data_IF_755871172029
#
_entry.id   IF_755871172029
#
_cell.length_a   1.000
_cell.length_b   1.000
_cell.length_c   1.000
_cell.angle_alpha   90.00
_cell.angle_beta   90.00
_cell.angle_gamma   90.00
#
_symmetry.space_group_name_H-M   'P 1'
#
loop_
_entity.id
_entity.type
_entity.pdbx_description
1 polymer ?
#
# COMPACT_ATOMS: atom_id res chain seq x y z
N UNK A 1 23.49 47.24 -9.38
CA UNK A 1 22.34 46.87 -10.49
C UNK A 1 21.85 45.65 -10.33
N UNK A 2 21.05 45.20 -9.35
CA UNK A 2 19.49 44.96 -9.22
C UNK A 2 19.48 43.33 -9.61
N UNK A 3 19.12 43.10 -8.24
CA UNK A 3 18.11 41.97 -8.19
C UNK A 3 17.10 41.20 -9.02
N UNK A 4 17.30 40.14 -9.51
CA UNK A 4 15.23 39.64 -9.48
C UNK A 4 15.63 38.15 -8.51
N UNK A 5 14.66 38.58 -7.41
CA UNK A 5 14.21 37.83 -6.17
C UNK A 5 12.89 37.24 -7.40
N UNK A 6 12.74 36.05 -7.24
CA UNK A 6 11.18 35.64 -7.79
C UNK A 6 10.64 35.38 -6.12
N UNK A 7 9.73 36.17 -6.11
CA UNK A 7 8.82 36.08 -5.01
C UNK A 7 7.80 35.10 -5.09
N UNK A 8 7.48 34.78 -4.02
CA UNK A 8 6.79 32.93 -3.38
C UNK A 8 5.54 33.76 -4.19
N UNK A 9 4.83 33.00 -5.11
CA UNK A 9 3.65 32.82 -5.42
C UNK A 9 2.65 32.32 -4.42
N UNK A 10 1.85 33.35 -3.48
CA UNK A 10 0.94 33.00 -2.80
C UNK A 10 -0.69 33.15 -4.24
N UNK A 11 -0.99 31.84 -4.07
CA UNK A 11 -1.99 30.97 -4.73
C UNK A 11 -2.43 30.71 -3.31
N UNK A 12 -3.83 31.13 -3.47
CA UNK A 12 -4.85 30.83 -2.79
C UNK A 12 -5.36 29.54 -2.59
N UNK A 13 -5.49 28.83 -1.11
CA UNK A 13 -6.02 27.27 -0.91
C UNK A 13 -6.93 26.76 -2.69
N UNK A 14 -6.77 26.82 -3.68
CA UNK A 14 -7.74 25.56 -4.06
C UNK A 14 -8.29 24.68 -3.40
N UNK A 15 -9.39 25.03 -2.85
CA UNK A 15 -10.33 24.24 -2.21
C UNK A 15 -10.61 22.62 -3.67
N UNK A 16 -10.13 21.65 -4.04
CA UNK A 16 -9.88 20.84 -4.67
C UNK A 16 -11.63 20.00 -3.98
N UNK A 17 -12.38 20.21 -5.13
CA UNK A 17 -13.96 19.42 -5.41
C UNK A 17 -13.60 17.42 -5.25
N UNK A 18 -14.25 16.94 -4.95
CA UNK A 18 -14.04 15.32 -4.81
C UNK A 18 -14.45 14.98 -5.96
N UNK A 19 -13.80 14.43 -7.08
CA UNK A 19 -13.76 14.24 -8.52
C UNK A 19 -12.73 12.87 -8.61
N UNK A 20 -13.46 11.69 -8.07
CA UNK A 20 -12.67 10.25 -8.44
C UNK A 20 -13.92 9.72 -9.56
N UNK A 21 -13.25 9.82 -10.46
CA UNK A 21 -13.97 8.85 -11.70
C UNK A 21 -13.09 8.32 -12.33
N UNK A 22 -13.13 6.89 -12.08
CA UNK A 22 -12.01 5.87 -12.96
C UNK A 22 -10.83 5.24 -13.02
N UNK A 23 -10.48 4.50 -13.43
CA UNK A 23 -8.59 3.98 -13.40
C UNK A 23 -8.61 3.46 -14.41
N UNK A 24 -6.72 4.02 -15.20
CA UNK A 24 -6.49 4.29 -16.49
C UNK A 24 -5.51 3.25 -17.00
N UNK A 25 -5.83 2.36 -17.68
CA UNK A 25 -4.55 1.55 -18.80
C UNK A 25 -4.15 1.85 -19.80
N UNK A 26 -2.94 2.47 -19.56
CA UNK A 26 -2.04 1.88 -20.72
C UNK A 26 -2.05 3.63 -21.76
N UNK A 27 -1.03 3.58 -22.72
CA UNK A 27 0.16 4.79 -22.85
C UNK A 27 -0.16 5.01 -24.35
N UNK A 28 -0.97 4.63 -24.86
CA UNK A 28 -1.53 5.43 -26.68
C UNK A 28 -2.70 5.13 -26.48
N UNK A 29 -4.19 5.26 -25.25
CA UNK A 29 -5.15 5.76 -25.74
C UNK A 29 -5.46 7.17 -25.00
N UNK A 30 -5.63 8.06 -26.05
CA UNK A 30 -6.38 8.89 -25.78
C UNK A 30 -7.60 9.12 -24.89
N UNK A 31 -8.27 8.34 -23.97
CA UNK A 31 -8.94 8.02 -23.24
C UNK A 31 -8.91 7.25 -22.00
N UNK A 32 -8.63 7.79 -21.15
CA UNK A 32 -8.11 6.94 -19.96
C UNK A 32 -9.44 6.11 -19.21
N UNK A 33 -9.10 4.42 -18.70
CA UNK A 33 -9.53 3.52 -18.09
C UNK A 33 -10.38 2.44 -18.39
N UNK A 34 -10.17 1.76 -19.63
CA UNK A 34 -10.47 0.56 -19.91
C UNK A 34 -9.88 -0.35 -19.69
N UNK A 35 -10.54 -1.40 -18.42
CA UNK A 35 -10.45 -2.33 -17.93
C UNK A 35 -9.60 -3.69 -19.22
N UNK A 36 -8.65 -4.48 -18.62
CA UNK A 36 -7.26 -5.52 -19.42
C UNK A 36 -7.86 -6.14 -20.11
N UNK A 37 -7.95 -6.86 -21.16
CA UNK A 37 -8.01 -8.59 -21.55
C UNK A 37 -8.28 -9.17 -20.39
N UNK A 38 -8.86 -10.28 -20.35
CA UNK A 38 -8.59 -11.27 -18.98
C UNK A 38 -9.08 -10.41 -17.53
N UNK A 39 -9.37 -8.89 -17.69
CA UNK A 39 -9.90 -8.68 -16.36
C UNK A 39 -11.27 -9.34 -15.91
N UNK A 40 -11.82 -10.15 -14.53
CA UNK A 40 -13.00 -9.90 -13.95
C UNK A 40 -13.42 -8.63 -13.59
N UNK A 41 -14.33 -8.38 -13.78
CA UNK A 41 -15.46 -7.24 -13.98
C UNK A 41 -16.78 -7.59 -13.63
N UNK A 42 -17.70 -6.83 -12.75
CA UNK A 42 -18.62 -6.66 -12.52
C UNK A 42 -19.39 -5.68 -13.39
N UNK A 43 -20.68 -6.69 -14.05
CA UNK A 43 -21.40 -5.86 -14.72
C UNK A 43 -23.50 -5.61 -13.81
N UNK A 44 -23.77 -4.71 -14.35
CA UNK A 44 -25.60 -4.16 -13.36
C UNK A 44 -26.11 -5.98 -14.00
N UNK A 45 -26.13 -6.23 -15.45
CA UNK A 45 -26.88 -7.14 -15.96
C UNK A 45 -26.14 -8.92 -15.97
N UNK A 46 -25.00 -8.94 -15.81
CA UNK A 46 -24.57 -10.50 -16.03
C UNK A 46 -23.99 -10.87 -15.13
N UNK A 47 -23.34 -9.78 -13.87
CA UNK A 47 -22.75 -10.14 -12.90
C UNK A 47 -21.26 -10.08 -13.50
N UNK A 48 -20.34 -11.93 -12.74
CA UNK A 48 -19.32 -11.32 -12.86
C UNK A 48 -19.32 -11.63 -14.42
N UNK A 49 -18.34 -11.02 -15.33
CA UNK A 49 -17.45 -11.54 -16.55
C UNK A 49 -16.26 -11.09 -16.84
N UNK A 50 -15.35 -11.62 -17.59
CA UNK A 50 -14.10 -11.06 -17.72
C UNK A 50 -13.90 -10.87 -19.35
N UNK A 51 -13.52 -9.67 -19.64
CA UNK A 51 -12.66 -8.75 -20.16
C UNK A 51 -12.36 -9.42 -21.51
N UNK A 52 -13.03 -9.80 -22.50
CA UNK A 52 -12.43 -10.07 -23.77
C UNK A 52 -11.43 -8.93 -24.54
N UNK A 53 -12.12 -7.61 -25.04
CA UNK A 53 -12.03 -6.13 -25.71
C UNK A 53 -12.35 -5.17 -25.18
N UNK A 54 -12.05 -4.24 -25.38
CA UNK A 54 -12.72 -2.82 -25.39
C UNK A 54 -12.63 -2.19 -26.46
N UNK A 55 -14.27 -1.77 -27.11
CA UNK A 55 -14.02 -1.44 -28.54
C UNK A 55 -14.34 0.47 -27.84
N UNK A 56 -13.06 1.49 -28.25
CA UNK A 56 -12.98 3.19 -27.35
C UNK A 56 -14.05 3.63 -28.68
N UNK A 57 -14.05 3.60 -29.23
CA UNK A 57 -15.26 4.23 -30.49
C UNK A 57 -16.77 3.84 -30.14
N UNK A 58 -16.86 2.54 -29.29
CA UNK A 58 -18.37 2.34 -29.07
C UNK A 58 -18.30 2.16 -27.85
N UNK A 59 -17.29 2.71 -26.88
CA UNK A 59 -17.52 2.41 -25.39
C UNK A 59 -18.22 1.55 -24.96
N UNK A 60 -17.60 0.45 -25.39
CA UNK A 60 -18.17 -0.75 -25.47
C UNK A 60 -17.29 -2.06 -24.91
N UNK A 61 -17.63 -2.66 -23.79
CA UNK A 61 -16.87 -3.84 -23.85
C UNK A 61 -17.40 -5.29 -24.43
N UNK A 62 -17.01 -6.47 -24.96
CA UNK A 62 -16.89 -7.46 -25.26
C UNK A 62 -16.33 -8.04 -23.76
N UNK A 63 -17.03 -9.04 -23.15
CA UNK A 63 -17.21 -10.14 -22.33
C UNK A 63 -17.53 -11.19 -22.45
N UNK A 64 -16.81 -11.93 -21.38
CA UNK A 64 -16.96 -13.67 -21.26
C UNK A 64 -17.85 -14.05 -20.42
N UNK A 65 -19.04 -14.08 -19.92
CA UNK A 65 -19.50 -14.57 -18.83
C UNK A 65 -19.19 -15.52 -18.38
N UNK A 66 -19.87 -16.04 -16.99
CA UNK A 66 -19.64 -17.12 -16.37
C UNK A 66 -19.95 -18.64 -16.85
N UNK A 67 -21.03 -18.51 -17.69
CA UNK A 67 -21.32 -19.45 -18.29
C UNK A 67 -20.99 -19.32 -19.87
N UNK A 68 -19.81 -18.75 -19.63
CA UNK A 68 -18.83 -18.99 -21.60
C UNK A 68 -19.79 -17.96 -22.71
N UNK A 69 -20.58 -17.21 -22.33
CA UNK A 69 -21.28 -16.42 -23.49
C UNK A 69 -20.48 -15.63 -23.80
N UNK A 70 -20.40 -15.05 -24.99
CA UNK A 70 -19.82 -13.63 -25.16
C UNK A 70 -21.02 -12.81 -25.54
N UNK A 71 -21.14 -11.53 -24.61
CA UNK A 71 -21.96 -10.29 -24.39
C UNK A 71 -21.03 -9.18 -24.84
N UNK A 72 -21.95 -8.48 -25.56
CA UNK A 72 -21.20 -6.73 -25.84
C UNK A 72 -22.02 -6.20 -24.99
N UNK A 73 -21.55 -5.31 -23.82
CA UNK A 73 -22.21 -4.19 -23.20
C UNK A 73 -21.55 -3.00 -22.75
N UNK A 74 -22.12 -2.05 -22.91
CA UNK A 74 -21.65 -0.19 -22.72
C UNK A 74 -21.33 -0.45 -21.80
N UNK A 75 -19.91 0.86 -21.90
CA UNK A 75 -18.86 0.63 -20.64
C UNK A 75 -19.47 1.18 -19.64
N UNK A 76 -20.76 1.76 -19.68
CA UNK A 76 -21.53 2.51 -17.79
C UNK A 76 -21.87 1.14 -17.29
N UNK A 77 -22.55 -0.02 -18.00
CA UNK A 77 -22.91 -1.09 -17.48
C UNK A 77 -21.57 -2.01 -16.84
N UNK A 78 -20.93 -2.02 -16.76
CA UNK A 78 -19.24 -2.33 -16.18
C UNK A 78 -19.31 -1.48 -14.79
N UNK A 79 -19.10 -2.18 -13.48
CA UNK A 79 -18.72 -1.73 -12.33
C UNK A 79 -17.45 -1.02 -12.56
N UNK A 80 -17.39 0.38 -11.98
CA UNK A 80 -15.83 1.21 -12.15
C UNK A 80 -15.47 0.50 -10.59
N UNK A 81 -14.25 0.91 -10.71
CA UNK A 81 -13.59 0.22 -9.52
C UNK A 81 -13.38 1.41 -8.71
N UNK A 82 -13.51 1.45 -7.17
CA UNK A 82 -13.23 2.62 -6.56
C UNK A 82 -12.58 2.35 -5.26
N UNK A 83 -11.78 3.74 -4.85
CA UNK A 83 -11.16 3.58 -3.33
C UNK A 83 -11.89 3.35 -2.59
N UNK A 84 -12.17 2.34 -1.52
CA UNK A 84 -13.07 2.70 -0.60
C UNK A 84 -12.24 2.74 0.54
N UNK A 85 -10.99 2.03 1.08
CA UNK A 85 -10.12 2.85 2.26
C UNK A 85 -8.80 2.74 1.56
N UNK A 86 -8.09 4.20 2.29
CA UNK A 86 -6.74 4.78 2.37
C UNK A 86 -6.26 4.63 3.17
N UNK A 87 -4.93 3.76 3.53
CA UNK A 87 -4.13 4.00 4.78
C UNK A 87 -2.70 3.71 4.16
N UNK A 88 -2.51 4.85 5.22
CA UNK A 88 -0.80 4.61 5.30
C UNK A 88 -0.51 4.09 7.10
N UNK A 89 0.70 3.60 7.13
CA UNK A 89 1.47 2.96 8.35
C UNK A 89 2.75 3.30 9.05
N UNK A 90 2.30 4.77 9.65
CA UNK A 90 3.72 5.78 10.14
C UNK A 90 4.86 4.66 10.78
N UNK A 91 4.61 4.29 11.55
CA UNK A 91 5.75 3.45 11.67
C UNK A 91 5.80 1.95 10.71
N UNK A 92 6.65 1.18 10.56
CA UNK A 92 7.18 -0.39 10.32
C UNK A 92 6.33 -1.28 11.85
N UNK A 93 5.56 -2.09 10.88
CA UNK A 93 5.16 -2.88 11.85
C UNK A 93 4.10 -2.64 12.50
N UNK A 94 3.63 -1.91 12.85
CA UNK A 94 2.68 -0.81 13.53
C UNK A 94 1.24 -0.82 12.90
N UNK A 95 0.65 -0.23 13.80
CA UNK A 95 -0.97 -0.10 13.34
C UNK A 95 -1.06 1.03 12.34
N UNK A 96 -2.23 0.62 11.45
CA UNK A 96 -2.22 1.79 10.17
C UNK A 96 -3.14 2.93 10.71
N UNK A 97 -3.34 4.08 9.58
CA UNK A 97 -3.84 5.29 10.23
C UNK A 97 -4.46 5.12 8.86
N UNK A 98 -6.14 5.20 8.86
CA UNK A 98 -7.07 5.39 8.09
C UNK A 98 -7.53 7.15 7.26
N UNK A 99 -6.99 7.21 6.13
CA UNK A 99 -6.91 8.15 5.73
C UNK A 99 -8.05 8.88 4.38
N UNK A 100 -8.71 10.09 4.54
CA UNK A 100 -9.27 10.38 3.74
C UNK A 100 -8.76 10.50 2.00
N UNK A 101 -7.81 10.84 2.26
CA UNK A 101 -6.30 11.53 1.17
C UNK A 101 -5.19 11.42 1.41
N UNK A 102 -4.45 11.13 0.64
CA UNK A 102 -3.00 11.34 1.13
C UNK A 102 -1.95 11.45 -0.50
N UNK A 103 -0.71 12.34 0.12
CA UNK A 103 -0.38 13.09 -0.68
C UNK A 103 0.79 11.77 -2.11
N UNK A 104 1.04 11.71 -3.03
CA UNK A 104 1.62 10.34 -3.36
C UNK A 104 2.84 10.81 -3.97
N UNK A 105 4.12 10.37 -3.25
CA UNK A 105 5.23 10.63 -3.23
C UNK A 105 6.14 9.79 -4.36
N UNK A 106 7.34 10.11 -4.58
CA UNK A 106 8.34 9.34 -4.92
C UNK A 106 8.66 7.68 -4.71
N UNK A 107 8.60 7.98 -2.94
CA UNK A 107 8.65 6.94 -1.82
C UNK A 107 7.57 6.42 -1.62
N UNK A 108 6.53 6.73 -1.87
CA UNK A 108 4.75 6.19 -1.62
C UNK A 108 4.11 7.19 -0.97
N UNK A 109 3.07 6.34 -0.01
CA UNK A 109 2.14 7.85 -0.03
C UNK A 109 3.10 8.89 1.30
N UNK A 110 2.57 9.76 1.76
CA UNK A 110 3.69 10.65 2.41
C UNK A 110 2.56 10.15 3.89
N UNK A 111 3.85 9.98 4.79
CA UNK A 111 4.19 9.70 6.15
C UNK A 111 4.37 8.08 6.05
N UNK A 112 4.31 7.23 4.98
CA UNK A 112 3.55 5.79 5.13
C UNK A 112 5.34 4.92 5.25
N UNK A 113 5.37 4.17 6.28
CA UNK A 113 6.64 3.61 6.46
C UNK A 113 7.89 4.37 6.90
N UNK A 114 7.88 5.88 7.45
CA UNK A 114 8.88 6.91 7.73
C UNK A 114 9.60 6.51 8.50
N UNK A 115 9.02 5.47 9.73
CA UNK A 115 9.36 5.82 11.19
C UNK A 115 9.74 4.16 11.29
N UNK A 116 10.63 3.99 11.84
CA UNK A 116 10.57 2.00 12.39
C UNK A 116 11.38 2.20 13.87
N UNK A 117 10.66 0.63 14.69
CA UNK A 117 11.83 0.93 15.84
C UNK A 117 12.68 -0.50 15.07
N UNK A 118 14.07 0.22 15.62
CA UNK A 118 15.49 -0.65 15.14
C UNK A 118 15.82 -1.68 17.24
N UNK A 119 16.05 -2.52 16.84
CA UNK A 119 17.42 -2.93 17.70
C UNK A 119 18.57 -1.99 18.46
N UNK A 120 19.66 -2.70 19.08
CA UNK A 120 21.17 -2.10 19.59
C UNK A 120 21.48 -2.77 18.25
N UNK A 121 21.34 -3.16 17.38
CA UNK A 121 22.27 -3.81 16.50
C UNK A 121 21.89 -2.63 15.07
N UNK A 122 20.39 -2.31 14.97
CA UNK A 122 20.01 -1.37 13.80
C UNK A 122 19.45 -1.94 13.14
N UNK A 123 18.81 -3.31 13.15
CA UNK A 123 18.02 -4.45 13.34
C UNK A 123 16.88 -4.28 13.27
N UNK A 124 16.07 -4.11 12.18
CA UNK A 124 14.49 -3.67 12.93
C UNK A 124 13.32 -4.39 13.15
N UNK A 125 12.69 -4.16 14.03
CA UNK A 125 11.82 -4.89 14.87
C UNK A 125 10.38 -4.85 14.05
N UNK A 126 9.87 -6.33 13.91
CA UNK A 126 8.72 -6.56 13.26
C UNK A 126 7.90 -7.41 14.26
N UNK A 127 6.85 -6.93 13.38
CA UNK A 127 5.24 -7.46 13.57
C UNK A 127 5.30 -9.13 13.96
N UNK A 128 6.49 -10.10 13.19
CA UNK A 128 6.54 -11.26 13.36
C UNK A 128 7.25 -11.34 14.05
N UNK A 129 7.96 -11.09 14.73
CA UNK A 129 8.84 -11.18 15.49
C UNK A 129 8.09 -10.73 17.23
N UNK A 130 7.74 -9.43 17.25
CA UNK A 130 7.25 -8.91 18.25
C UNK A 130 5.54 -8.57 17.83
N UNK A 131 4.68 -9.47 17.78
CA UNK A 131 3.46 -8.99 17.25
C UNK A 131 2.53 -8.23 18.01
N UNK A 132 2.78 -7.59 19.54
CA UNK A 132 2.08 -6.86 20.15
C UNK A 132 2.50 -4.96 19.70
N UNK A 133 3.36 -4.96 18.69
CA UNK A 133 3.45 -4.10 17.83
C UNK A 133 2.04 -3.72 17.07
N UNK A 134 1.70 -4.90 16.68
CA UNK A 134 0.15 -4.42 16.44
C UNK A 134 -0.63 -3.24 16.73
N UNK A 135 -0.39 -2.75 18.55
CA UNK A 135 -1.09 -2.13 19.48
C UNK A 135 -0.89 -1.00 19.43
N UNK A 136 1.20 -0.58 19.00
CA UNK A 136 1.40 0.53 18.82
C UNK A 136 1.09 1.60 17.57
N UNK A 137 -0.46 2.14 18.44
CA UNK A 137 -1.27 2.89 17.55
C UNK A 137 -0.63 4.93 17.25
N UNK A 138 0.22 4.55 16.09
CA UNK A 138 0.88 6.08 16.00
C UNK A 138 -0.28 6.93 15.25
N UNK A 139 -0.10 8.03 15.66
CA UNK A 139 -0.99 9.44 15.32
C UNK A 139 -0.09 10.57 14.47
N UNK A 140 -0.38 10.99 13.56
CA UNK A 140 0.59 11.81 12.91
C UNK A 140 -0.43 12.88 11.83
N UNK A 141 0.10 13.96 11.96
CA UNK A 141 -1.04 15.27 10.87
C UNK A 141 -0.23 14.85 9.77
N UNK A 142 -0.86 14.10 8.45
CA UNK A 142 0.06 14.13 7.26
C UNK A 142 0.57 14.94 6.56
N UNK A 143 -0.22 16.05 6.84
CA UNK A 143 0.40 17.09 5.86
C UNK A 143 1.35 18.32 6.64
N UNK A 144 2.01 17.86 7.93
CA UNK A 144 2.91 18.94 8.50
C UNK A 144 3.51 17.87 8.87
N UNK A 145 3.31 16.56 9.64
CA UNK A 145 4.50 15.70 10.33
C UNK A 145 5.42 16.35 11.52
N UNK A 146 5.20 16.97 12.14
CA UNK A 146 5.93 18.13 12.78
C UNK A 146 5.56 16.81 14.40
N UNK A 147 5.34 15.92 14.81
CA UNK A 147 4.59 15.12 15.66
C UNK A 147 4.28 13.64 16.04
N UNK A 148 4.81 12.90 15.95
CA UNK A 148 4.05 11.38 16.11
C UNK A 148 3.32 11.23 17.78
N UNK A 149 2.42 11.17 17.83
CA UNK A 149 1.56 10.63 19.25
C UNK A 149 1.77 8.87 18.98
N UNK A 150 1.97 8.30 20.35
CA UNK A 150 1.90 7.12 20.21
C UNK A 150 1.33 6.59 21.20
N UNK A 151 0.65 5.40 21.00
CA UNK A 151 -0.72 5.28 21.58
C UNK A 151 -0.05 3.42 22.16
N UNK A 152 -0.67 2.87 23.16
CA UNK A 152 -0.80 1.63 23.20
C UNK A 152 -1.41 1.20 24.68
N UNK A 153 -2.00 0.16 24.67
CA UNK A 153 -3.06 -0.61 25.83
C UNK A 153 -1.42 -0.68 26.93
N UNK A 154 -2.09 -0.19 28.09
CA UNK A 154 -1.33 0.19 29.42
C UNK A 154 -0.32 1.25 29.30
N UNK A 155 0.18 2.12 28.31
CA UNK A 155 0.79 3.26 28.36
C UNK A 155 0.07 4.17 27.94
N UNK A 156 0.89 5.26 29.07
CA UNK A 156 0.38 6.77 28.39
C UNK A 156 0.83 7.21 27.51
N UNK A 157 -0.05 7.74 26.71
CA UNK A 157 0.17 8.43 25.48
C UNK A 157 1.47 9.45 24.98
N UNK A 158 2.21 8.79 24.56
CA UNK A 158 3.62 9.98 24.24
C UNK A 158 3.77 11.05 22.78
N UNK A 159 3.96 11.76 23.13
CA UNK A 159 4.25 13.34 21.73
C UNK A 159 5.50 12.66 22.02
N UNK A 160 6.13 12.75 20.40
CA UNK A 160 7.24 12.55 20.07
C UNK A 160 7.71 13.65 19.16
N UNK A 161 8.59 14.55 19.24
CA UNK A 161 8.25 15.69 18.05
C UNK A 161 9.25 14.85 17.07
N UNK A 162 9.02 15.27 15.84
CA UNK A 162 9.70 14.65 14.56
C UNK A 162 11.07 15.31 14.06
N UNK A 163 12.56 14.51 15.04
CA UNK A 163 13.43 14.99 14.45
C UNK A 163 13.69 14.70 13.19
N UNK A 164 14.33 15.74 12.29
CA UNK A 164 14.80 15.49 10.82
C UNK A 164 16.12 15.70 10.57
N UNK A 165 16.94 15.54 11.56
CA UNK A 165 18.16 15.85 12.13
C UNK A 165 18.76 15.95 13.23
N UNK A 166 19.85 15.09 13.51
CA UNK A 166 20.60 14.53 15.19
C UNK A 166 21.07 13.62 14.61
N UNK A 167 21.18 12.91 15.66
CA UNK A 167 22.34 11.50 16.23
C UNK A 167 21.31 10.46 14.71
N UNK A 168 22.49 9.45 14.01
CA UNK A 168 22.15 8.74 13.34
C UNK A 168 22.48 7.57 13.08
N UNK A 169 21.63 6.65 13.24
CA UNK A 169 22.31 5.54 13.31
C UNK A 169 21.88 4.45 11.82
N UNK A 170 23.24 3.90 11.10
CA UNK A 170 23.16 2.82 10.56
C UNK A 170 22.02 1.84 10.42
N UNK A 171 20.85 1.82 9.97
CA UNK A 171 19.86 0.78 9.93
C UNK A 171 19.82 -0.37 8.83
N UNK A 172 19.55 -1.53 9.02
CA UNK A 172 19.01 -2.22 8.35
C UNK A 172 17.50 -2.96 7.76
N UNK A 173 16.99 -2.70 6.49
CA UNK A 173 15.69 -3.44 5.69
C UNK A 173 16.49 -4.55 5.21
N UNK A 174 16.25 -5.97 5.15
CA UNK A 174 16.52 -6.79 4.66
C UNK A 174 17.94 -7.08 3.97
N UNK A 175 18.38 -6.55 3.21
CA UNK A 175 19.63 -6.75 2.35
C UNK A 175 20.08 -4.98 2.06
N UNK A 176 19.12 -4.11 2.63
CA UNK A 176 19.67 -2.84 2.19
C UNK A 176 19.99 -2.08 3.37
N UNK A 177 20.97 -1.14 3.57
CA UNK A 177 21.27 -0.40 4.87
C UNK A 177 21.32 1.24 4.58
N UNK A 178 20.89 1.95 5.05
CA UNK A 178 20.24 3.75 5.23
C UNK A 178 20.81 3.89 6.56
N UNK A 179 20.88 5.32 6.40
CA UNK A 179 20.33 5.90 8.22
C UNK A 179 19.28 6.53 8.23
N UNK A 180 19.06 6.55 9.10
CA UNK A 180 17.75 6.62 10.38
C UNK A 180 17.64 7.80 11.36
N UNK A 181 17.52 8.86 11.22
CA UNK A 181 17.33 10.12 12.31
C UNK A 181 16.75 9.67 13.81
N UNK A 182 17.79 9.65 14.89
CA UNK A 182 16.97 9.12 16.45
C UNK A 182 15.90 10.02 16.61
N UNK A 183 14.43 9.14 17.73
CA UNK A 183 13.44 10.46 17.40
C UNK A 183 13.44 10.44 19.29
N UNK A 184 15.19 10.10 20.01
CA UNK A 184 14.87 10.57 21.32
C UNK A 184 14.60 9.88 22.11
N UNK A 185 15.19 9.94 23.33
CA UNK A 185 15.32 8.78 24.88
C UNK A 185 13.82 8.43 25.05
N UNK A 186 12.93 9.40 25.06
CA UNK A 186 11.53 9.17 25.70
C UNK A 186 10.74 8.26 24.68
N UNK A 187 11.16 8.21 23.11
CA UNK A 187 10.58 7.48 22.46
C UNK A 187 11.20 6.12 22.59
N UNK A 188 12.58 6.20 22.71
CA UNK A 188 12.93 4.49 23.21
C UNK A 188 12.81 4.26 24.39
N UNK A 189 12.62 4.77 25.38
CA UNK A 189 11.77 4.09 26.78
C UNK A 189 10.80 3.97 26.95
N UNK A 190 9.94 4.49 26.20
CA UNK A 190 8.18 4.19 25.94
C UNK A 190 8.17 3.16 25.07
N UNK A 191 8.84 2.93 24.09
CA UNK A 191 8.73 1.39 23.39
C UNK A 191 9.82 0.43 23.97
N UNK A 192 10.84 0.61 24.79
CA UNK A 192 11.32 -0.33 25.42
C UNK A 192 10.35 -0.78 26.82
N UNK A 193 9.75 -0.40 27.27
CA UNK A 193 8.73 -0.93 27.89
C UNK A 193 7.60 -1.30 27.46
N UNK A 194 7.28 -0.99 26.12
CA UNK A 194 5.67 -1.48 26.01
C UNK A 194 5.97 -2.98 24.77
N UNK A 195 7.26 -2.98 24.59
CA UNK A 195 7.72 -4.14 23.76
C UNK A 195 8.74 -4.98 24.67
N UNK A 196 8.88 -4.54 25.82
CA UNK A 196 9.69 -5.63 26.68
C UNK A 196 11.30 -5.56 25.82
N UNK A 197 11.68 -5.12 24.91
CA UNK A 197 12.86 -5.02 24.40
C UNK A 197 13.48 -4.23 24.74
N UNK A 198 15.13 -4.07 25.51
CA UNK A 198 16.14 -3.52 25.74
C UNK A 198 16.37 -2.54 24.55
N UNK A 199 16.97 -1.40 25.27
CA UNK A 199 18.22 -1.01 23.83
C UNK A 199 17.70 -0.72 22.33
N UNK A 200 16.09 -0.27 22.20
CA UNK A 200 15.13 0.03 21.20
C UNK A 200 15.15 1.57 20.81
N UNK A 201 15.32 2.24 19.89
CA UNK A 201 15.25 2.67 19.30
C UNK A 201 14.10 2.98 18.09
N UNK A 202 13.55 4.31 18.32
CA UNK A 202 12.65 5.02 17.00
C UNK A 202 13.52 5.43 16.24
N UNK A 203 13.21 5.36 15.10
CA UNK A 203 13.80 6.32 14.38
C UNK A 203 13.79 6.49 12.75
N UNK A 204 13.52 7.63 12.30
CA UNK A 204 13.04 8.36 11.21
C UNK A 204 13.87 7.77 9.84
N UNK A 205 13.21 7.71 8.63
CA UNK A 205 14.00 7.40 7.11
C UNK A 205 14.58 8.99 6.82
N UNK A 206 16.00 9.30 6.88
CA UNK A 206 16.83 10.19 6.53
C UNK A 206 16.26 11.00 5.51
N UNK A 207 15.80 12.41 5.67
CA UNK A 207 16.05 13.25 4.42
C UNK A 207 16.95 12.67 3.42
N UNK A 208 16.63 12.58 2.39
CA UNK A 208 17.30 12.31 0.92
C UNK A 208 18.56 11.49 1.00
N UNK A 209 17.74 10.21 1.86
CA UNK A 209 18.10 9.25 1.79
C UNK A 209 17.38 8.17 0.71
N UNK A 210 18.32 7.41 -0.26
CA UNK A 210 17.90 6.25 -1.37
C UNK A 210 18.04 5.13 -0.86
N UNK A 211 16.64 4.91 -1.09
CA UNK A 211 17.14 3.24 -0.76
C UNK A 211 16.17 2.67 -1.91
N UNK A 212 16.48 2.05 -2.67
CA UNK A 212 16.24 1.51 -4.25
C UNK A 212 15.00 0.40 -3.85
N UNK A 213 13.88 0.22 -4.84
CA UNK A 213 13.43 -0.73 -5.47
C UNK A 213 13.94 -2.17 -6.19
N UNK A 214 13.79 -3.52 -6.15
CA UNK A 214 14.64 -4.44 -6.60
C UNK A 214 14.18 -3.50 -8.39
N UNK A 215 15.92 -3.46 -9.00
CA UNK A 215 15.64 -3.12 -10.36
C UNK A 215 14.56 -3.93 -11.69
N UNK A 216 14.84 -4.85 -11.31
CA UNK A 216 14.16 -5.77 -12.16
C UNK A 216 12.54 -5.82 -12.49
N UNK A 217 12.05 -5.17 -11.22
CA UNK A 217 10.32 -4.76 -11.65
C UNK A 217 10.22 -3.21 -11.23
N UNK A 218 10.75 -2.34 -10.41
CA UNK A 218 10.33 -1.23 -10.67
C UNK A 218 12.24 -0.42 -10.69
N UNK A 219 12.50 -0.23 -11.97
CA UNK A 219 14.02 0.56 -11.85
C UNK A 219 13.71 1.92 -11.79
N UNK A 220 14.85 2.46 -11.00
CA UNK A 220 14.89 4.11 -10.82
C UNK A 220 13.52 4.57 -9.61
N UNK A 221 12.60 3.66 -8.76
CA UNK A 221 11.82 3.84 -7.94
C UNK A 221 12.79 3.68 -6.00
N UNK A 222 12.11 4.37 -5.36
CA UNK A 222 12.44 3.93 -3.93
C UNK A 222 11.56 3.89 -3.29
N UNK A 223 11.64 3.58 -1.90
CA UNK A 223 11.17 3.41 -0.46
C UNK A 223 11.60 4.03 0.11
N UNK A 224 11.08 4.15 1.57
CA UNK A 224 11.20 4.40 2.85
C UNK A 224 11.35 3.21 3.62
N UNK A 225 11.46 2.80 4.65
CA UNK A 225 11.03 1.41 5.40
C UNK A 225 10.18 0.61 4.94
N UNK A 226 9.27 0.40 4.14
CA UNK A 226 8.43 -0.28 3.27
C UNK A 226 9.15 -2.05 3.07
N UNK A 227 8.38 -2.92 3.12
CA UNK A 227 8.97 -4.09 2.88
C UNK A 227 10.54 -4.02 1.76
N UNK A 228 9.39 -3.54 0.16
CA UNK A 228 10.49 -3.74 -1.10
C UNK A 228 9.89 -2.39 -2.24
N UNK A 229 8.90 -1.96 -1.84
CA UNK A 229 8.02 -0.97 -2.72
C UNK A 229 6.76 0.07 -2.27
N UNK A 230 7.11 0.68 -2.59
CA UNK A 230 6.37 2.19 -2.07
C UNK A 230 5.19 1.93 -1.47
N UNK A 231 3.90 1.52 -2.63
CA UNK A 231 2.66 1.40 -2.37
C UNK A 231 2.43 -0.47 -2.56
N UNK A 232 0.90 -0.41 -2.11
CA UNK A 232 0.49 -2.17 -1.97
C UNK A 232 -1.12 -1.46 -2.09
N UNK A 233 -1.60 -2.06 -2.90
CA UNK A 233 -3.62 -2.26 -3.16
C UNK A 233 -3.68 -3.42 -3.03
N UNK A 234 -4.92 -3.38 -2.58
CA UNK A 234 -5.66 -4.86 -2.66
C UNK A 234 -7.08 -4.33 -2.98
N UNK A 235 -8.03 -5.81 -3.53
CA UNK A 235 -9.15 -5.44 -3.27
C UNK A 235 -9.83 -6.07 -2.17
N UNK A 236 -11.17 -5.67 -1.86
CA UNK A 236 -11.78 -6.34 -1.01
C UNK A 236 -12.63 -7.72 -1.07
N UNK A 237 -12.94 -7.38 -2.50
CA UNK A 237 -13.35 -9.26 -2.84
C UNK A 237 -12.84 -10.27 -2.72
N UNK A 238 -11.27 -9.80 -3.13
CA UNK A 238 -9.62 -10.62 -2.68
C UNK A 238 -10.03 -11.23 -0.93
N UNK A 239 -10.46 -10.13 -0.14
CA UNK A 239 -9.90 -10.70 1.17
C UNK A 239 -10.92 -11.33 1.44
N UNK A 240 -12.61 -11.06 1.08
CA UNK A 240 -13.94 -11.96 0.88
C UNK A 240 -13.72 -13.67 0.88
N UNK A 241 -12.99 -13.24 -0.42
CA UNK A 241 -12.80 -14.77 -1.19
C UNK A 241 -11.60 -15.69 -0.44
N UNK A 242 -11.00 -15.08 0.31
CA UNK A 242 -9.83 -15.80 0.86
C UNK A 242 -9.93 -15.85 2.17
N UNK A 243 -10.90 -15.45 2.76
CA UNK A 243 -11.85 -15.90 4.11
C UNK A 243 -12.66 -16.66 4.29
N UNK A 244 -13.61 -16.78 2.84
CA UNK A 244 -13.87 -18.37 2.71
C UNK A 244 -13.30 -19.23 2.02
N UNK A 245 -12.37 -18.92 1.68
CA UNK A 245 -11.28 -20.39 1.70
C UNK A 245 -10.25 -20.39 2.82
N UNK A 246 -10.58 -19.72 3.56
CA UNK A 246 -10.11 -19.90 4.90
C UNK A 246 -11.15 -20.22 5.76
N UNK A 247 -12.45 -20.53 5.61
CA UNK A 247 -12.80 -20.89 6.65
C UNK A 247 -13.46 -19.98 8.07
N UNK A 248 -12.69 -18.70 8.01
CA UNK A 248 -12.50 -17.70 9.06
C UNK A 248 -12.83 -16.27 8.36
N UNK A 249 -13.21 -15.52 9.20
CA UNK A 249 -13.75 -14.11 8.95
C UNK A 249 -11.92 -13.84 9.41
N UNK A 250 -11.58 -12.71 8.07
CA UNK A 250 -10.02 -12.22 7.40
C UNK A 250 -10.33 -10.53 7.33
N UNK A 251 -8.95 -10.20 8.20
CA UNK A 251 -9.40 -8.57 7.92
C UNK A 251 -8.38 -7.95 7.05
N UNK A 252 -8.70 -6.92 6.36
CA UNK A 252 -7.78 -6.62 5.10
C UNK A 252 -6.28 -5.91 6.30
N UNK A 253 -6.42 -5.74 7.76
CA UNK A 253 -5.38 -4.70 8.26
C UNK A 253 -3.84 -5.96 8.30
N UNK A 254 -4.73 -7.13 8.32
CA UNK A 254 -3.84 -8.15 7.86
C UNK A 254 -2.79 -8.36 7.14
N UNK A 255 -3.28 -7.42 6.02
CA UNK A 255 -1.98 -7.74 4.60
C UNK A 255 -1.73 -6.00 4.80
N UNK A 256 -2.13 -5.43 4.99
CA UNK A 256 -1.05 -4.02 5.47
C UNK A 256 -1.08 -2.86 3.93
N UNK A 257 -2.32 -3.42 3.15
CA UNK A 257 -2.59 -2.35 1.96
C UNK A 257 -2.28 -0.70 2.63
N UNK A 258 -1.96 0.39 1.45
CA UNK A 258 -2.15 1.75 1.50
C UNK A 258 -3.52 1.81 0.82
N UNK A 259 -3.78 1.22 -0.26
CA UNK A 259 -5.33 1.03 -1.34
C UNK A 259 -6.08 0.08 -1.22
N UNK A 260 -7.68 0.27 -0.60
CA UNK A 260 -8.58 -0.86 -0.77
C UNK A 260 -8.92 -0.65 -1.65
N UNK A 261 -9.53 -1.21 -2.97
CA UNK A 261 -10.26 -1.35 -4.03
C UNK A 261 -11.73 -2.53 -3.56
N UNK A 262 -12.60 -1.42 -4.18
CA UNK A 262 -14.12 -1.97 -4.27
C UNK A 262 -14.61 -2.00 -5.77
N UNK A 263 -15.75 -2.50 -5.61
CA UNK A 263 -16.42 -2.61 -7.08
C UNK A 263 -15.85 -3.58 -7.99
N UNK A 264 -15.23 -4.86 -7.61
CA UNK A 264 -14.10 -5.42 -8.68
C UNK A 264 -14.92 -7.02 -7.92
N UNK A 265 -14.44 -8.10 -8.93
CA UNK A 265 -14.35 -9.47 -8.93
C UNK A 265 -12.90 -9.09 -7.85
N UNK A 266 -12.84 -11.16 -7.21
CA UNK A 266 -11.78 -11.17 -6.71
C UNK A 266 -10.63 -11.65 -7.35
N UNK A 267 -9.32 -10.53 -6.85
CA UNK A 267 -8.15 -10.70 -7.75
C UNK A 267 -8.20 -10.17 -8.88
N UNK A 268 -9.11 -8.93 -9.22
CA UNK A 268 -9.06 -8.17 -10.77
C UNK A 268 -8.04 -7.37 -10.57
N UNK A 269 -7.17 -6.59 -9.26
CA UNK A 269 -5.58 -6.36 -9.24
C UNK A 269 -4.64 -7.17 -9.77
N UNK A 270 -5.00 -8.47 -10.11
CA UNK A 270 -3.56 -9.61 -10.58
C UNK A 270 -3.04 -8.74 -12.15
N UNK A 271 -4.36 -8.57 -12.92
CA UNK A 271 -3.84 -8.01 -14.60
C UNK A 271 -4.26 -6.83 -14.92
N UNK A 272 -4.47 -5.75 -13.57
CA UNK A 272 -4.01 -4.42 -14.07
C UNK A 272 -2.48 -3.90 -14.43
N UNK A 273 -2.46 -3.60 -15.34
CA UNK A 273 -0.84 -2.88 -15.50
C UNK A 273 -1.02 -1.72 -15.18
N UNK A 274 -0.89 -0.61 -16.02
CA UNK A 274 -0.61 0.89 -15.26
C UNK A 274 -2.35 1.49 -15.54
N UNK A 275 -2.39 1.70 -14.55
CA UNK A 275 -4.25 2.51 -14.07
C UNK A 275 -3.85 3.77 -13.47
N UNK A 276 -4.88 4.64 -13.35
CA UNK A 276 -5.18 6.07 -12.84
C UNK A 276 -6.10 5.84 -11.55
N UNK A 277 -5.64 6.66 -10.34
CA UNK A 277 -6.48 6.98 -9.47
C UNK A 277 -6.73 8.86 -9.10
N UNK A 278 -7.61 9.02 -9.45
CA UNK A 278 -7.33 10.78 -9.63
C UNK A 278 -7.00 10.91 -10.67
N UNK A 279 -5.52 11.78 -10.55
CA UNK A 279 -4.69 12.26 -11.40
C UNK A 279 -3.40 11.61 -11.08
N UNK A 280 -3.07 10.29 -10.60
CA UNK A 280 -2.14 9.54 -10.74
C UNK A 280 -2.02 8.80 -11.41
N UNK A 281 -1.57 8.29 -12.26
CA UNK A 281 -0.82 7.04 -12.88
C UNK A 281 0.20 6.28 -12.03
N UNK A 282 -0.31 4.87 -11.69
CA UNK A 282 0.23 3.57 -11.25
C UNK A 282 0.93 2.55 -12.10
N UNK A 283 1.71 1.87 -11.21
CA UNK A 283 2.00 0.46 -12.26
C UNK A 283 2.40 -0.17 -11.65
N UNK A 284 1.54 -1.56 -11.66
CA UNK A 284 1.40 -2.64 -11.06
C UNK A 284 2.75 -3.52 -11.31
N UNK A 285 3.95 -3.35 -10.64
CA UNK A 285 5.12 -3.54 -10.72
C UNK A 285 5.43 -4.96 -10.30
N UNK A 286 4.07 -5.91 -9.54
CA UNK A 286 5.19 -7.30 -9.23
C UNK A 286 3.81 -7.78 -7.71
N UNK A 287 3.42 -9.18 -7.61
CA UNK A 287 2.67 -9.39 -6.54
C UNK A 287 3.45 -9.46 -5.61
N UNK A 288 2.32 -9.24 -4.76
CA UNK A 288 3.14 -9.07 -3.15
C UNK A 288 3.11 -10.34 -2.48
N UNK A 289 4.25 -11.25 -2.53
CA UNK A 289 4.70 -12.10 -1.26
C UNK A 289 4.31 -11.81 0.02
N UNK A 290 3.54 -13.19 0.27
CA UNK A 290 3.10 -12.90 1.96
C UNK A 290 4.11 -13.69 2.20
N UNK A 291 4.80 -12.94 3.70
CA UNK A 291 5.41 -13.74 4.79
C UNK A 291 4.53 -14.00 6.11
N UNK A 292 5.04 -14.32 7.39
CA UNK A 292 4.19 -14.85 8.27
C UNK A 292 3.54 -13.73 9.25
N UNK A 293 3.22 -12.41 8.60
CA UNK A 293 2.56 -10.75 9.01
C UNK A 293 1.24 -11.02 9.15
N UNK A 294 0.64 -11.70 8.00
CA UNK A 294 -0.96 -11.99 8.15
C UNK A 294 -1.53 -12.86 9.55
N UNK A 295 -0.72 -13.39 9.79
CA UNK A 295 -0.79 -14.59 10.49
C UNK A 295 -1.33 -14.06 12.45
N UNK A 296 -0.82 -12.69 12.81
CA UNK A 296 -1.14 -11.57 13.37
C UNK A 296 -2.32 -10.89 13.24
N UNK A 297 -2.84 -10.95 14.53
CA UNK A 297 -4.43 -10.50 14.49
C UNK A 297 -3.82 -8.75 14.81
N UNK A 298 -4.46 -7.65 13.99
CA UNK A 298 -3.71 -6.66 14.29
C UNK A 298 -4.61 -6.26 15.75
N UNK A 299 -6.05 -6.42 16.18
CA UNK A 299 -6.59 -6.13 17.26
C UNK A 299 -6.36 -6.67 18.81
N UNK A 300 -5.56 -7.64 18.50
CA UNK A 300 -5.06 -8.42 20.05
C UNK A 300 -3.53 -8.17 19.69
N UNK A 301 -3.08 -7.86 18.73
CA UNK A 301 -1.34 -8.21 18.45
C UNK A 301 -0.72 -9.56 19.33
N UNK A 302 -1.76 -10.53 19.10
CA UNK A 302 -1.49 -11.81 18.86
C UNK A 302 -1.50 -12.91 17.36
N UNK A 303 -0.96 -14.23 17.69
CA UNK A 303 -1.48 -15.03 16.37
C UNK A 303 -2.16 -15.84 16.90
N UNK A 304 -3.15 -16.23 15.77
CA UNK A 304 -4.51 -16.67 16.07
C UNK A 304 -4.86 -17.69 14.98
N UNK A 305 -5.48 -18.59 14.49
CA UNK A 305 -6.04 -19.58 14.12
C UNK A 305 -6.50 -19.31 12.75
N UNK A 306 -6.90 -18.07 12.87
CA UNK A 306 -7.37 -17.11 11.10
C UNK A 306 -6.36 -16.76 10.59
N UNK A 307 -5.71 -16.19 11.35
CA UNK A 307 -4.02 -16.12 10.53
C UNK A 307 -3.17 -17.35 10.16
N UNK A 308 -3.40 -18.76 10.92
CA UNK A 308 -2.51 -19.91 10.67
C UNK A 308 -3.54 -20.67 9.21
N UNK A 309 -5.13 -20.18 9.31
CA UNK A 309 -5.63 -20.71 8.24
C UNK A 309 -5.17 -20.02 6.68
N UNK A 310 -4.84 -18.95 7.09
CA UNK A 310 -4.64 -18.15 6.13
C UNK A 310 -3.63 -18.40 5.31
N UNK A 311 -2.61 -19.16 5.93
CA UNK A 311 -1.43 -19.91 5.00
C UNK A 311 -1.18 -20.64 4.45
N UNK A 312 -2.48 -21.36 4.96
CA UNK A 312 -2.89 -22.80 3.94
C UNK A 312 -3.80 -22.26 2.75
N UNK A 313 -4.77 -21.74 2.96
CA UNK A 313 -5.78 -20.84 2.23
C UNK A 313 -5.02 -20.19 0.73
N UNK A 314 -3.24 -19.26 1.01
CA UNK A 314 -2.91 -18.84 0.30
C UNK A 314 -2.06 -19.98 -0.20
N UNK A 315 -1.64 -20.89 0.34
CA UNK A 315 -1.11 -22.38 -0.63
C UNK A 315 -1.68 -22.38 -1.73
N UNK A 316 -3.15 -22.96 -1.31
CA UNK A 316 -3.97 -23.73 -2.39
C UNK A 316 -4.27 -22.86 -3.53
N UNK A 317 -4.02 -22.07 -3.38
CA UNK A 317 -5.27 -21.05 -4.19
C UNK A 317 -4.64 -20.08 -5.13
N UNK A 318 -2.97 -19.33 -4.38
CA UNK A 318 -2.19 -17.95 -5.07
C UNK A 318 -0.86 -18.35 -4.29
N UNK A 319 -0.03 -19.76 -4.95
CA UNK A 319 1.06 -19.90 -4.82
C UNK A 319 1.96 -19.71 -6.28
N UNK A 320 3.11 -19.92 -6.13
CA UNK A 320 4.21 -19.38 -7.32
C UNK A 320 3.77 -20.11 -8.49
N UNK A 321 3.33 -21.31 -8.61
CA UNK A 321 3.01 -22.43 -9.28
C UNK A 321 1.84 -22.18 -10.27
N UNK A 322 0.37 -21.34 -9.79
CA UNK A 322 -0.52 -21.03 -9.71
C UNK A 322 -0.44 -19.57 -10.62
N UNK A 323 0.73 -19.15 -10.10
CA UNK A 323 0.37 -17.47 -10.24
C UNK A 323 1.19 -17.38 -11.68
N UNK A 324 2.05 -18.28 -12.19
CA UNK A 324 2.87 -18.33 -13.44
C UNK A 324 4.26 -17.58 -12.69
N UNK A 325 4.15 -16.74 -11.83
CA UNK A 325 4.93 -15.26 -11.46
C UNK A 325 6.27 -15.90 -11.21
N UNK A 326 7.62 -15.39 -12.06
CA UNK A 326 9.26 -16.32 -11.45
C UNK A 326 9.36 -17.76 -11.14
N UNK A 327 10.46 -17.77 -11.60
CA UNK A 327 11.12 -19.05 -11.02
C UNK A 327 11.37 -19.36 -9.83
N UNK A 328 10.33 -19.20 -8.88
CA UNK A 328 10.20 -19.22 -7.27
C UNK A 328 9.45 -20.65 -7.08
N UNK A 329 10.28 -20.77 -5.59
CA UNK A 329 9.60 -22.40 -5.04
C UNK A 329 7.74 -22.08 -5.05
N UNK A 330 7.43 -23.87 -5.33
CA UNK A 330 6.10 -23.66 -5.66
C UNK A 330 5.03 -23.37 -4.08
N UNK A 331 6.24 -22.72 -2.78
CA UNK A 331 5.64 -22.84 -1.85
C UNK A 331 5.05 -21.25 -1.39
N UNK A 332 6.21 -19.91 -2.06
CA UNK A 332 5.91 -18.99 -1.99
C UNK A 332 4.38 -18.53 -2.82
N UNK A 333 3.82 -17.72 -1.59
CA UNK A 333 2.64 -17.12 -1.55
C UNK A 333 2.12 -15.57 -1.90
N UNK A 334 0.87 -15.65 -2.64
CA UNK A 334 0.82 -14.15 -3.14
C UNK A 334 -0.75 -13.62 -3.07
N UNK A 335 -0.38 -12.45 -2.72
CA UNK A 335 -1.90 -12.01 -2.49
C UNK A 335 -1.43 -10.17 -2.65
N UNK A 336 -2.56 -9.61 -3.42
CA UNK A 336 -2.75 -7.84 -3.50
C UNK A 336 -1.36 -7.52 -4.21
N UNK A 337 -1.04 -6.05 -4.69
CA UNK A 337 -0.06 -5.56 -5.97
C UNK A 337 0.31 -4.82 -5.38
N UNK A 338 1.92 -5.10 -5.86
CA UNK A 338 2.89 -3.58 -5.29
C UNK A 338 3.11 -2.59 -6.47
N UNK A 339 2.99 -0.88 -6.02
CA UNK A 339 3.08 -0.70 -7.24
C UNK A 339 3.74 0.76 -7.08
N UNK A 340 4.02 1.01 -8.28
CA UNK A 340 5.01 1.98 -8.56
C UNK A 340 4.31 3.45 -9.43
N UNK A 341 5.31 4.57 -8.68
CA UNK A 341 4.13 5.92 -9.34
C UNK A 341 4.71 6.17 -10.54
N UNK A 342 4.07 5.54 -12.54
CA UNK A 342 4.33 6.58 -13.17
C UNK A 342 5.03 7.69 -13.60
N UNK A 343 6.21 7.72 -14.35
CA UNK A 343 7.18 8.95 -14.79
C UNK A 343 6.95 9.49 -15.90
N UNK A 344 5.92 9.12 -16.57
CA UNK A 344 5.99 9.21 -18.18
C UNK A 344 5.36 11.05 -18.11
N UNK A 345 4.48 11.21 -17.34
CA UNK A 345 4.59 13.12 -17.30
C UNK A 345 4.78 13.21 -16.33
N UNK A 346 5.75 14.53 -16.18
CA UNK A 346 6.11 15.60 -15.30
C UNK A 346 5.03 15.82 -14.64
N UNK A 347 4.49 15.62 -13.53
CA UNK A 347 3.37 16.18 -12.64
C UNK A 347 3.45 16.26 -10.82
N UNK A 348 3.31 17.74 -10.42
CA UNK A 348 3.15 18.31 -9.09
C UNK A 348 3.04 16.74 -8.19
N UNK A 349 3.40 17.15 -6.94
CA UNK A 349 2.72 16.26 -5.72
C UNK A 349 1.04 15.99 -5.95
N UNK A 350 0.62 14.57 -5.98
CA UNK A 350 -0.83 14.46 -6.79
C UNK A 350 -1.41 13.57 -5.68
N UNK A 351 -2.52 13.70 -5.43
CA UNK A 351 -3.23 13.68 -4.39
C UNK A 351 -4.28 11.76 -4.60
N UNK A 352 -4.67 11.00 -3.95
CA UNK A 352 -4.91 10.01 -3.71
C UNK A 352 -6.18 10.14 -3.08
N UNK A 353 -7.38 10.39 -2.73
CA UNK A 353 -8.69 10.20 -2.14
C UNK A 353 -9.65 9.01 -2.24
N UNK A 354 -10.80 8.97 -0.79
CA UNK A 354 -11.71 7.72 -1.18
C UNK A 354 -12.40 8.49 -1.80
N UNK A 355 -13.87 7.54 -2.39
CA UNK A 355 -14.98 7.78 -2.85
C UNK A 355 -16.24 8.58 -1.84
#
# INVERSE_FOLDING_TARGET
>A
MLSRLLAPTTGAPTTLVPTIRAAALDAEAARPNAYPPNCPVVTARHGTATVVAFDAAKEAYALETATHERVTVASDDVVTATVQDLYVYPIKSCKGLRLASSAVLPIGLRCDRQWMFIDAKGTFLSQRKHPSMALIAPEVDVTAAEALTLTAPGMPPLCVPVLRSGVEHRVRVWKDYMQGVDQGDAAAQWAATFLNVPGVRLVRFKDGCHRPCEDAFAPDHATAFADGYPILIACQASIDALGAAAKHPVEMARFRPNIVMTGTPAFADDVWDCFEIGSVRFQNVKPCSRCSMPSVNPATGEKDDAGAALQSALLASRNGAQLAFLNKRANDVFLARTLSRSTARRSRLATVSKC
#
